data_IF_969667106832
#
_entry.id   IF_969667106832
#
_cell.length_a   1.000
_cell.length_b   1.000
_cell.length_c   1.000
_cell.angle_alpha   90.00
_cell.angle_beta   90.00
_cell.angle_gamma   90.00
#
_symmetry.space_group_name_H-M   'P 1'
#
loop_
_entity.id
_entity.type
_entity.pdbx_description
1 polymer ?
#
# COMPACT_ATOMS: atom_id res chain seq x y z
N UNK A 1 16.29 5.13 22.61
CA UNK A 1 16.77 3.83 22.58
C UNK A 1 15.61 3.83 21.12
N UNK A 2 16.58 2.97 20.07
CA UNK A 2 15.73 2.63 19.01
C UNK A 2 14.48 2.12 19.44
N UNK A 3 13.46 2.17 19.82
CA UNK A 3 11.98 1.23 20.28
C UNK A 3 11.37 2.74 20.18
N UNK A 4 11.61 4.20 20.51
CA UNK A 4 11.12 5.75 20.22
C UNK A 4 11.08 5.64 18.50
N UNK A 5 11.76 5.32 17.93
CA UNK A 5 12.44 5.60 16.61
C UNK A 5 11.60 4.34 15.34
N UNK A 6 10.66 3.84 16.02
CA UNK A 6 10.12 2.48 15.47
C UNK A 6 8.90 2.54 15.19
N UNK A 7 7.82 2.55 14.42
CA UNK A 7 6.46 2.06 14.47
C UNK A 7 5.99 0.53 13.79
N UNK A 8 5.18 0.30 14.30
CA UNK A 8 4.57 -0.92 13.49
C UNK A 8 3.58 -0.65 12.50
N UNK A 9 3.88 -1.48 11.26
CA UNK A 9 2.99 -1.14 10.42
C UNK A 9 2.13 -2.11 10.29
N UNK A 10 0.71 -2.19 9.36
CA UNK A 10 -0.17 -3.08 9.26
C UNK A 10 0.16 -3.65 7.70
N UNK A 11 0.35 -4.85 7.46
CA UNK A 11 0.48 -5.97 6.63
C UNK A 11 -0.59 -6.40 5.80
N UNK A 12 -0.77 -6.93 4.43
CA UNK A 12 -1.99 -7.40 4.03
C UNK A 12 -1.54 -9.09 3.73
N UNK A 13 -2.40 -10.04 4.41
CA UNK A 13 -2.49 -11.23 4.13
C UNK A 13 -3.29 -12.12 2.99
N UNK A 14 -2.67 -12.37 1.97
CA UNK A 14 -3.51 -13.17 0.78
C UNK A 14 -3.65 -14.37 1.27
N UNK A 15 -5.38 -14.38 1.07
CA UNK A 15 -5.72 -15.39 1.19
C UNK A 15 -6.22 -16.57 -0.24
N UNK A 16 -5.96 -18.09 -0.12
CA UNK A 16 -6.77 -18.43 -1.34
C UNK A 16 -7.52 -19.49 -0.61
N UNK A 17 -8.67 -20.30 -0.89
CA UNK A 17 -9.70 -20.96 -0.18
C UNK A 17 -9.78 -20.85 1.31
N UNK A 18 -9.87 -19.52 1.81
CA UNK A 18 -9.70 -18.88 3.44
C UNK A 18 -8.33 -19.47 3.84
N UNK A 19 -7.48 -19.75 3.15
CA UNK A 19 -6.05 -19.84 4.01
C UNK A 19 -4.84 -18.95 3.55
N UNK A 20 -3.73 -18.48 4.45
CA UNK A 20 -3.33 -17.95 3.61
C UNK A 20 -1.73 -18.56 3.42
N UNK A 21 -1.79 -17.76 1.95
CA UNK A 21 -0.39 -18.45 1.16
C UNK A 21 0.67 -17.40 0.97
N UNK A 22 0.67 -16.08 1.14
CA UNK A 22 1.24 -15.10 0.97
C UNK A 22 0.81 -13.83 1.88
N UNK A 23 1.82 -12.20 1.70
CA UNK A 23 1.53 -11.01 2.10
C UNK A 23 1.91 -10.05 1.28
N UNK A 24 1.63 -9.07 1.83
CA UNK A 24 1.97 -7.75 0.79
C UNK A 24 2.04 -7.16 2.13
N UNK A 25 3.06 -5.62 2.17
CA UNK A 25 3.10 -4.85 3.33
C UNK A 25 2.51 -3.65 2.79
N UNK A 26 2.67 -3.17 1.13
CA UNK A 26 2.08 -2.20 0.96
C UNK A 26 0.82 -2.48 0.40
N UNK A 27 0.93 -2.91 -1.31
CA UNK A 27 -0.60 -3.17 -2.23
C UNK A 27 -0.77 -4.75 -2.33
N UNK A 28 -1.79 -4.90 -2.55
CA UNK A 28 -2.17 -6.13 -3.54
C UNK A 28 -3.35 -5.40 -4.17
N UNK A 29 -2.84 -5.49 -5.93
CA UNK A 29 -3.22 -5.53 -7.22
C UNK A 29 -4.30 -6.15 -7.75
N UNK A 30 -5.59 -6.81 -8.49
CA UNK A 30 -5.99 -7.65 -9.09
C UNK A 30 -5.68 -6.60 -10.40
N UNK A 31 -5.70 -7.37 -11.40
CA UNK A 31 -5.44 -6.78 -12.53
C UNK A 31 -5.18 -7.90 -13.80
N UNK A 32 -5.62 -7.47 -15.27
CA UNK A 32 -5.70 -8.30 -16.14
C UNK A 32 -4.07 -8.26 -17.19
N UNK A 33 -3.18 -8.50 -16.41
CA UNK A 33 -1.92 -8.86 -16.95
C UNK A 33 -1.72 -10.15 -16.88
N UNK A 34 -1.45 -10.78 -18.11
CA UNK A 34 -1.09 -12.09 -18.42
C UNK A 34 0.24 -12.73 -17.67
N UNK A 35 1.27 -12.00 -17.55
CA UNK A 35 2.45 -12.41 -16.71
C UNK A 35 3.25 -10.47 -16.55
N UNK A 36 2.98 -9.96 -15.34
CA UNK A 36 3.99 -8.64 -15.05
C UNK A 36 4.95 -9.43 -14.91
N UNK A 37 6.09 -9.40 -15.20
CA UNK A 37 7.53 -9.91 -15.14
C UNK A 37 7.74 -8.30 -14.45
N UNK A 38 8.54 -8.57 -13.25
CA UNK A 38 8.93 -7.77 -12.56
C UNK A 38 9.66 -6.17 -12.92
N UNK A 39 8.01 -5.53 -12.98
CA UNK A 39 7.94 -4.25 -13.99
C UNK A 39 7.00 -3.63 -12.79
N UNK A 40 7.11 -2.45 -12.81
CA UNK A 40 6.04 -1.46 -11.82
C UNK A 40 5.01 -1.74 -12.63
N UNK A 41 3.45 -1.81 -12.49
CA UNK A 41 2.39 -1.51 -12.85
C UNK A 41 1.92 -0.24 -13.29
N UNK A 42 2.31 0.49 -14.35
CA UNK A 42 2.32 1.60 -15.09
C UNK A 42 1.08 1.85 -15.77
N UNK A 43 0.19 0.80 -16.02
CA UNK A 43 -1.27 1.08 -16.69
C UNK A 43 -2.13 0.74 -15.86
N UNK A 44 -2.29 1.90 -15.20
CA UNK A 44 -3.44 1.94 -14.16
C UNK A 44 -5.20 1.51 -14.69
N UNK A 45 -5.02 1.34 -16.29
CA UNK A 45 -6.60 0.90 -16.71
C UNK A 45 -6.75 -0.49 -16.62
N UNK A 46 -5.49 -1.45 -16.35
CA UNK A 46 -5.35 -2.59 -16.28
C UNK A 46 -5.69 -3.43 -14.76
N UNK A 47 -5.58 -2.47 -13.72
CA UNK A 47 -5.79 -2.66 -12.80
C UNK A 47 -7.56 -2.48 -12.32
N UNK A 48 -8.27 -3.72 -11.74
CA UNK A 48 -9.55 -3.39 -11.34
C UNK A 48 -9.97 -3.80 -10.02
N UNK A 49 -8.98 -4.19 -8.55
CA UNK A 49 -9.15 -4.25 -7.62
C UNK A 49 -7.86 -4.04 -6.86
N UNK A 50 -7.87 -3.13 -5.63
CA UNK A 50 -6.27 -2.59 -5.55
C UNK A 50 -6.64 -2.58 -3.81
N UNK A 51 -6.29 -3.36 -2.98
CA UNK A 51 -5.98 -3.11 -1.40
C UNK A 51 -4.71 -2.35 -0.90
N UNK A 52 -4.98 -1.20 -0.11
CA UNK A 52 -3.73 -1.20 0.46
C UNK A 52 -3.77 -1.65 1.93
N UNK A 53 -2.58 -1.54 2.48
CA UNK A 53 -2.35 -1.67 3.99
C UNK A 53 -2.72 -0.54 5.01
N UNK A 54 -2.18 1.10 3.64
CA UNK A 54 -2.34 2.15 4.54
C UNK A 54 -2.31 2.77 2.88
N UNK A 55 -3.21 4.10 3.24
CA UNK A 55 -3.01 5.06 2.25
C UNK A 55 -2.68 6.47 2.60
N UNK A 56 -1.62 6.59 2.92
CA UNK A 56 -0.40 7.79 3.14
C UNK A 56 -0.24 8.45 1.74
N UNK A 57 -0.77 10.40 2.12
CA UNK A 57 -0.25 11.25 1.71
C UNK A 57 1.04 11.28 1.14
N UNK A 58 1.35 11.48 -0.08
CA UNK A 58 2.82 12.53 -0.13
C UNK A 58 3.70 10.53 -0.87
N UNK A 59 3.08 9.75 -0.90
CA UNK A 59 4.03 8.47 -0.98
C UNK A 59 3.45 8.42 -3.12
N UNK A 60 3.96 7.56 -3.18
CA UNK A 60 4.37 7.73 -4.74
C UNK A 60 3.76 6.17 -5.05
N UNK A 61 3.76 5.36 -5.84
CA UNK A 61 3.06 4.35 -6.71
C UNK A 61 1.83 4.29 -6.40
N UNK A 62 1.42 2.84 -6.77
CA UNK A 62 -0.06 3.00 -6.24
C UNK A 62 -1.23 3.13 -5.16
N UNK A 63 -0.10 3.43 -3.93
CA UNK A 63 -0.41 3.77 -2.44
C UNK A 63 -1.02 4.79 -2.50
N UNK A 64 -0.26 6.03 -3.71
CA UNK A 64 -0.99 7.29 -3.84
C UNK A 64 -2.16 7.34 -4.26
N UNK A 65 -3.14 6.25 -4.95
CA UNK A 65 -4.03 6.26 -5.28
C UNK A 65 -5.01 6.85 -3.62
N UNK A 66 -4.59 6.10 -2.98
CA UNK A 66 -5.86 5.60 -1.60
C UNK A 66 -5.18 7.11 -0.99
N UNK A 67 -3.68 7.32 -0.90
CA UNK A 67 -3.37 8.80 -0.23
C UNK A 67 -4.07 10.02 -0.84
N UNK A 68 -4.32 10.07 -1.96
CA UNK A 68 -4.86 11.14 -2.59
C UNK A 68 -6.46 11.25 -2.62
N UNK A 69 -7.44 10.20 -1.92
CA UNK A 69 -8.63 10.28 -1.11
C UNK A 69 -8.81 11.12 0.38
N UNK A 70 -10.06 11.70 0.79
CA UNK A 70 -10.24 11.60 1.70
C UNK A 70 -10.23 10.64 3.16
N UNK A 71 -9.90 10.73 3.85
CA UNK A 71 -9.41 10.12 5.47
C UNK A 71 -10.89 9.76 5.15
N UNK A 72 -11.12 8.48 5.92
CA UNK A 72 -12.50 7.89 6.78
C UNK A 72 -12.76 8.79 7.80
N UNK A 73 -13.56 8.34 8.46
CA UNK A 73 -14.11 9.44 10.38
C UNK A 73 -13.03 8.56 10.98
N UNK A 74 -12.51 9.84 11.58
CA UNK A 74 -11.61 9.38 13.03
C UNK A 74 -10.00 8.80 12.46
N UNK A 75 -9.57 9.41 11.05
CA UNK A 75 -8.48 9.80 10.45
C UNK A 75 -7.62 8.73 10.25
N UNK A 76 -8.10 7.34 10.66
CA UNK A 76 -7.43 6.23 10.61
C UNK A 76 -6.84 5.94 9.22
N UNK A 77 -6.35 6.29 8.27
CA UNK A 77 -5.90 5.42 7.14
C UNK A 77 -4.97 4.03 6.51
N UNK A 78 -5.80 3.07 7.72
CA UNK A 78 -5.08 1.95 7.61
C UNK A 78 -6.31 1.23 6.86
N UNK A 79 -5.57 0.08 6.20
CA UNK A 79 -6.88 -0.27 5.06
C UNK A 79 -7.74 0.07 4.13
N UNK A 80 -7.51 -0.60 2.94
CA UNK A 80 -8.18 0.68 1.98
C UNK A 80 -8.44 -0.84 1.12
N UNK A 81 -9.68 -0.51 0.32
CA UNK A 81 -9.76 -1.40 -0.50
C UNK A 81 -10.47 -0.52 -1.67
N UNK A 82 -10.46 -0.78 -3.10
CA UNK A 82 -10.25 0.41 -4.02
C UNK A 82 -11.00 -0.82 -5.07
N UNK A 83 -12.04 -0.52 -5.91
CA UNK A 83 -12.73 -1.44 -7.47
C UNK A 83 -12.05 0.45 -8.16
N UNK A 84 -11.49 -0.28 -9.21
CA UNK A 84 -10.96 0.64 -10.04
C UNK A 84 -11.29 0.59 -11.80
N UNK A 85 -11.73 1.39 -12.49
CA UNK A 85 -12.32 1.40 -13.77
C UNK A 85 -13.26 2.58 -13.68
N UNK A 86 -13.79 2.85 -15.18
CA UNK A 86 -14.24 3.55 -16.18
C UNK A 86 -16.02 3.75 -15.28
N UNK A 87 -16.49 4.66 -15.33
CA UNK A 87 -17.39 5.47 -14.25
C UNK A 87 -17.62 5.61 -13.25
N UNK A 88 -16.53 5.52 -12.32
CA UNK A 88 -15.85 5.87 -11.04
C UNK A 88 -15.89 7.41 -11.04
N UNK A 89 -15.55 7.82 -9.64
CA UNK A 89 -15.18 9.03 -9.23
C UNK A 89 -13.49 9.21 -9.99
N UNK A 90 -13.14 10.17 -10.59
CA UNK A 90 -11.56 10.60 -11.32
C UNK A 90 -11.01 11.11 -9.53
N UNK A 91 -9.94 10.67 -9.68
CA UNK A 91 -8.38 11.49 -8.65
C UNK A 91 -7.41 11.26 -9.38
N UNK A 92 -6.51 12.68 -9.44
CA UNK A 92 -5.34 12.83 -9.57
C UNK A 92 -4.30 12.32 -8.72
N UNK A 93 -3.58 11.11 -9.10
CA UNK A 93 -2.94 10.46 -8.04
C UNK A 93 -1.65 10.37 -8.69
N UNK A 94 -0.31 10.71 -7.74
CA UNK A 94 0.92 10.77 -8.37
C UNK A 94 1.88 9.40 -8.13
N UNK A 95 1.81 8.96 -8.97
CA UNK A 95 2.40 7.64 -9.34
C UNK A 95 3.68 7.41 -9.30
N UNK A 96 4.34 8.26 -9.86
CA UNK A 96 5.76 8.22 -9.94
C UNK A 96 5.98 9.88 -10.05
N UNK A 97 7.28 10.42 -9.83
CA UNK A 97 8.26 11.44 -9.57
C UNK A 97 8.01 11.75 -11.06
N UNK A 98 7.06 12.81 -10.98
CA UNK A 98 6.68 13.45 -12.07
C UNK A 98 5.43 13.12 -13.13
N UNK A 99 4.75 12.26 -12.68
CA UNK A 99 3.92 11.43 -13.25
C UNK A 99 2.31 11.73 -12.69
N UNK A 100 1.63 12.17 -12.73
CA UNK A 100 0.44 12.35 -11.85
C UNK A 100 -0.62 11.92 -13.16
N UNK A 101 -1.45 10.85 -12.72
CA UNK A 101 -2.44 10.46 -13.42
C UNK A 101 -4.05 10.34 -13.45
N UNK A 102 -5.06 10.57 -13.80
CA UNK A 102 -6.15 10.32 -13.28
C UNK A 102 -6.71 8.66 -13.26
N UNK A 103 -7.24 8.54 -11.94
CA UNK A 103 -7.69 7.36 -11.81
C UNK A 103 -9.16 7.34 -11.81
N UNK A 104 -9.92 6.58 -12.40
CA UNK A 104 -11.37 6.37 -12.03
C UNK A 104 -11.56 5.26 -11.40
N UNK A 105 -12.08 5.88 -9.67
CA UNK A 105 -12.47 4.62 -8.60
C UNK A 105 -14.02 4.76 -8.16
N UNK A 106 -14.84 3.75 -8.61
CA UNK A 106 -15.73 3.09 -8.39
C UNK A 106 -16.68 2.59 -7.32
N UNK A 107 -15.33 2.38 -6.34
CA UNK A 107 -15.93 2.03 -5.09
C UNK A 107 -14.91 1.98 -4.27
N UNK A 108 -14.76 2.80 -2.95
CA UNK A 108 -14.04 2.73 -2.13
C UNK A 108 -14.41 2.28 -0.79
N UNK A 109 -13.56 1.64 0.22
CA UNK A 109 -13.95 0.18 1.44
C UNK A 109 -13.27 0.80 2.27
N UNK A 110 -13.16 1.51 3.19
CA UNK A 110 -12.14 1.24 4.00
C UNK A 110 -12.05 0.30 5.16
N UNK A 111 -11.06 -0.32 5.64
CA UNK A 111 -11.06 -1.86 6.12
C UNK A 111 -11.16 -1.85 7.77
N UNK A 112 -11.62 -2.42 8.55
CA UNK A 112 -11.18 -2.73 9.92
C UNK A 112 -10.46 -3.64 10.09
N UNK A 113 -9.30 -3.36 11.19
CA UNK A 113 -8.52 -4.91 11.71
C UNK A 113 -9.06 -6.28 11.98
N UNK A 114 -8.59 -7.25 10.52
CA UNK A 114 -9.00 -8.33 10.58
C UNK A 114 -9.80 -8.31 9.67
N UNK A 115 -10.03 -7.64 8.57
CA UNK A 115 -11.12 -7.62 7.62
C UNK A 115 -11.02 -7.81 6.48
N UNK A 116 -11.79 -8.74 5.66
CA UNK A 116 -11.14 -9.30 4.54
C UNK A 116 -12.21 -9.06 3.17
N UNK A 117 -11.59 -8.61 2.67
CA UNK A 117 -12.24 -8.37 1.17
C UNK A 117 -11.42 -9.45 0.14
N UNK A 118 -12.81 -9.94 -0.53
CA UNK A 118 -12.90 -10.45 -1.72
C UNK A 118 -11.81 -10.06 -2.56
N UNK A 119 -11.20 -10.55 -3.56
CA UNK A 119 -10.51 -10.75 -4.71
C UNK A 119 -11.91 -11.40 -6.11
N UNK A 120 -12.86 -10.29 -6.78
CA UNK A 120 -13.84 -10.57 -7.25
C UNK A 120 -13.03 -10.49 -9.24
N UNK A 121 -12.65 -9.97 -9.42
CA UNK A 121 -11.48 -10.05 -10.72
C UNK A 121 -10.88 -11.47 -10.83
N UNK A 122 -11.37 -11.85 -11.88
CA UNK A 122 -10.83 -13.10 -12.91
C UNK A 122 -11.15 -13.79 -14.15
N UNK A 123 -10.85 -14.15 -14.98
CA UNK A 123 -9.20 -14.79 -14.49
C UNK A 123 -8.31 -13.32 -15.05
N UNK A 124 -7.17 -13.62 -13.88
CA UNK A 124 -6.18 -12.44 -14.31
C UNK A 124 -4.64 -12.64 -13.16
N UNK A 125 -4.58 -11.64 -12.78
CA UNK A 125 -2.83 -11.63 -12.00
C UNK A 125 -3.14 -10.78 -10.45
N UNK A 126 -2.98 -11.60 -9.89
CA UNK A 126 -2.62 -10.92 -8.26
C UNK A 126 -1.45 -10.10 -7.70
N UNK A 127 -0.94 -8.87 -7.85
CA UNK A 127 0.66 -8.23 -7.94
C UNK A 127 0.70 -7.80 -6.25
N UNK A 128 1.61 -8.41 -6.08
CA UNK A 128 2.22 -7.92 -4.41
C UNK A 128 3.07 -7.65 -3.99
N UNK A 129 2.94 -5.93 -4.21
CA UNK A 129 3.88 -5.11 -3.51
C UNK A 129 4.62 -4.72 -4.80
N UNK A 130 4.18 -4.87 -5.99
CA UNK A 130 4.69 -4.80 -7.26
C UNK A 130 5.51 -5.71 -7.33
N UNK A 131 6.39 -6.57 -6.98
CA UNK A 131 7.34 -7.83 -6.61
C UNK A 131 7.35 -9.30 -7.04
N UNK A 132 6.20 -9.35 -6.42
CA UNK A 132 5.94 -10.87 -6.47
C UNK A 132 4.16 -10.85 -6.95
N UNK A 133 4.13 -11.99 -8.05
CA UNK A 133 2.42 -12.77 -8.53
C UNK A 133 2.18 -13.31 -8.12
N UNK A 134 0.65 -13.36 -8.33
CA UNK A 134 -0.10 -15.16 -7.98
C UNK A 134 -0.80 -14.93 -9.77
N UNK A 135 -1.12 -15.87 -10.38
CA UNK A 135 -1.92 -16.35 -11.13
C UNK A 135 -3.46 -17.07 -10.50
N UNK A 136 -4.69 -15.75 -11.16
CA UNK A 136 -6.22 -16.10 -10.75
C UNK A 136 -6.83 -16.84 -11.26
N UNK A 137 -6.83 -18.07 -11.63
CA UNK A 137 -8.01 -18.40 -11.97
C UNK A 137 -9.57 -18.19 -12.07
N UNK A 138 -10.50 -18.99 -12.78
CA UNK A 138 -11.69 -19.34 -12.97
C UNK A 138 -12.37 -18.99 -11.49
N UNK A 139 -12.05 -20.69 -11.08
CA UNK A 139 -12.48 -21.38 -10.11
C UNK A 139 -11.65 -21.18 -8.72
N UNK A 140 -10.95 -19.81 -8.40
CA UNK A 140 -10.29 -19.58 -7.31
C UNK A 140 -10.99 -18.30 -6.66
N UNK A 141 -10.72 -18.81 -5.25
CA UNK A 141 -11.44 -17.76 -4.32
C UNK A 141 -9.87 -17.73 -3.44
N UNK A 142 -9.85 -15.89 -3.86
CA UNK A 142 -8.65 -15.47 -3.77
C UNK A 142 -9.24 -14.28 -2.87
N UNK A 143 -8.82 -13.76 -1.83
CA UNK A 143 -9.07 -12.91 -0.65
C UNK A 143 -7.58 -11.90 0.03
N UNK A 144 -8.15 -10.58 0.39
CA UNK A 144 -7.08 -9.77 0.98
C UNK A 144 -7.62 -9.86 1.85
N UNK A 145 -6.98 -9.88 3.92
CA UNK A 145 -7.00 -9.66 5.06
C UNK A 145 -6.10 -8.40 5.74
N UNK A 146 -6.53 -7.06 6.24
CA UNK A 146 -6.01 -6.55 6.83
C UNK A 146 -5.78 -6.83 8.28
N UNK A 147 -4.11 -6.88 8.22
CA UNK A 147 -3.47 -7.58 9.43
C UNK A 147 -2.54 -6.69 10.13
N UNK A 148 -2.97 -5.84 11.49
CA UNK A 148 -2.28 -4.89 11.97
C UNK A 148 -0.62 -5.16 12.65
N UNK A 149 -0.49 -6.83 12.92
CA UNK A 149 0.68 -7.19 13.01
C UNK A 149 1.39 -7.28 12.02
N UNK A 150 2.11 -6.54 11.25
CA UNK A 150 2.92 -6.32 10.34
C UNK A 150 4.29 -6.28 11.08
N UNK A 151 5.82 -5.79 9.92
CA UNK A 151 6.83 -5.41 10.48
C UNK A 151 6.95 -4.47 11.35
N UNK A 152 7.76 -4.01 12.01
CA UNK A 152 8.27 -2.89 13.07
C UNK A 152 9.22 -1.86 11.77
N UNK A 153 9.31 -0.78 11.30
CA UNK A 153 9.40 -0.10 10.88
C UNK A 153 10.40 1.11 11.48
N UNK A 154 11.03 1.44 10.90
CA UNK A 154 11.85 2.96 11.59
C UNK A 154 11.28 4.13 11.04
N UNK A 155 10.95 4.57 11.70
CA UNK A 155 9.67 5.87 11.34
C UNK A 155 11.23 6.81 11.51
N UNK A 156 11.43 7.42 10.25
CA UNK A 156 12.52 8.15 9.47
C UNK A 156 12.27 9.69 10.28
N UNK A 157 11.38 10.45 9.81
CA UNK A 157 10.82 11.71 10.65
C UNK A 157 11.14 11.44 11.87
N UNK A 158 10.79 10.91 12.55
CA UNK A 158 10.82 10.48 14.12
C UNK A 158 12.29 10.45 14.75
N UNK A 159 13.07 9.53 13.62
CA UNK A 159 14.29 8.94 14.08
C UNK A 159 15.32 10.56 13.94
N UNK A 160 14.87 11.36 13.02
CA UNK A 160 15.81 13.11 12.32
C UNK A 160 15.26 13.89 13.61
N UNK A 161 13.95 13.64 14.15
CA UNK A 161 13.39 14.54 15.32
C UNK A 161 14.48 14.28 16.59
N UNK A 162 14.10 12.89 17.22
CA UNK A 162 15.16 12.53 18.30
C UNK A 162 16.53 12.97 18.29
N UNK A 163 17.37 12.86 17.09
CA UNK A 163 18.47 13.15 16.37
C UNK A 163 19.19 14.39 16.87
N UNK A 164 17.71 15.34 16.35
CA UNK A 164 18.04 16.69 16.49
C UNK A 164 18.03 17.49 17.68
N UNK A 165 16.90 16.71 18.76
CA UNK A 165 16.94 17.15 19.86
C UNK A 165 17.80 16.32 20.76
N UNK A 166 18.48 15.32 20.62
CA UNK A 166 20.01 15.14 21.38
C UNK A 166 21.28 15.64 20.53
N UNK A 167 20.94 16.67 19.81
CA UNK A 167 21.98 17.08 19.58
C UNK A 167 23.13 16.39 18.81
N UNK A 168 22.60 15.38 18.12
CA UNK A 168 22.89 14.53 17.36
C UNK A 168 23.98 15.22 16.14
N UNK A 169 23.28 15.75 15.37
CA UNK A 169 23.62 16.64 14.28
C UNK A 169 24.79 17.65 14.56
N UNK A 170 25.25 18.11 15.78
CA UNK A 170 26.25 19.41 16.23
C UNK A 170 27.70 18.36 16.12
N UNK A 171 28.69 18.96 14.98
CA UNK A 171 29.57 18.42 15.26
C UNK A 171 30.56 18.93 16.48
N UNK A 172 31.32 18.10 16.94
CA UNK A 172 32.27 19.24 18.42
C UNK A 172 33.26 19.95 17.44
N UNK A 173 33.65 20.79 18.51
CA UNK A 173 34.01 21.98 17.93
C UNK A 173 36.14 21.43 17.84
N UNK A 174 36.48 21.75 17.11
CA UNK A 174 37.45 20.79 16.29
C UNK A 174 38.59 21.56 17.30
N UNK A 175 39.46 21.48 18.50
CA UNK A 175 40.37 22.27 19.19
C UNK A 175 41.71 22.60 17.82
N UNK A 176 41.73 23.81 17.85
CA UNK A 176 42.95 24.19 16.77
C UNK A 176 44.11 24.41 17.92
N UNK A 177 45.06 23.17 18.16
CA UNK A 177 46.03 23.12 18.26
C UNK A 177 46.64 24.10 17.55
#
# INVERSE_FOLDING_TARGET
PLENACRRTPRLDVLRDGQPIDMALVDVAACDIPVPGARAIWDIERIHQLVLSMAQPGVLGLSAIGGSLPPPPGGDRRGLALEIGPGGQEVMAPIAPGLVVPVAIRNVRWLEPGETVSITFRPGTLALDGERETTIGNDDDFAVRINEHGPTMVDVERTLELAADSGGFIMPRRSRD
#
